data_IF_805900695551
#
_entry.id   IF_805900695551
#
_cell.length_a   1.000
_cell.length_b   1.000
_cell.length_c   1.000
_cell.angle_alpha   90.00
_cell.angle_beta   90.00
_cell.angle_gamma   90.00
#
_symmetry.space_group_name_H-M   'P 1'
#
loop_
_entity.id
_entity.type
_entity.pdbx_description
1 polymer ?
#
# COMPACT_ATOMS: atom_id res chain seq x y z
N UNK A 1 -8.02 11.36 -28.83
CA UNK A 1 -7.35 11.18 -27.69
C UNK A 1 -7.97 11.91 -26.74
N UNK A 2 -8.94 11.43 -25.77
CA UNK A 2 -8.82 12.04 -24.47
C UNK A 2 -8.52 11.62 -23.56
N UNK A 3 -7.66 12.07 -22.53
CA UNK A 3 -6.81 11.44 -21.53
C UNK A 3 -7.78 10.99 -20.53
N UNK A 4 -7.72 9.73 -19.77
CA UNK A 4 -8.10 9.12 -18.68
C UNK A 4 -8.02 10.04 -17.89
N UNK A 5 -9.57 9.68 -17.77
CA UNK A 5 -10.07 11.28 -16.06
C UNK A 5 -9.21 10.39 -15.38
N UNK A 6 -8.19 11.34 -14.06
CA UNK A 6 -7.06 10.91 -13.30
C UNK A 6 -8.08 10.32 -11.76
N UNK A 7 -8.94 9.48 -11.64
CA UNK A 7 -9.97 9.17 -10.59
C UNK A 7 -9.34 8.29 -9.90
N UNK A 8 -9.23 8.13 -8.81
CA UNK A 8 -8.28 7.30 -7.61
C UNK A 8 -9.45 6.47 -7.65
N UNK A 9 -8.55 4.88 -7.77
CA UNK A 9 -9.15 3.47 -8.06
C UNK A 9 -9.15 3.06 -5.91
N UNK A 10 -9.87 2.70 -5.73
CA UNK A 10 -10.30 1.42 -4.26
C UNK A 10 -10.68 0.79 -4.58
N UNK A 11 -9.87 -0.49 -3.56
CA UNK A 11 -10.01 -1.74 -3.73
C UNK A 11 -10.50 -1.78 -2.09
N UNK A 12 -11.42 -2.72 -1.59
CA UNK A 12 -11.87 -2.84 -0.45
C UNK A 12 -12.02 -3.88 0.00
N UNK A 13 -11.67 -4.95 0.92
CA UNK A 13 -11.94 -6.05 1.55
C UNK A 13 -12.90 -6.01 2.83
N UNK A 14 -14.36 -6.94 2.41
CA UNK A 14 -14.93 -6.99 3.91
C UNK A 14 -14.82 -8.04 4.91
N UNK A 15 -15.27 -7.78 6.02
CA UNK A 15 -15.16 -8.81 6.77
C UNK A 15 -15.26 -10.41 6.80
N UNK A 16 -16.30 -10.42 5.71
CA UNK A 16 -16.42 -11.45 5.21
C UNK A 16 -15.61 -12.38 4.34
N UNK A 17 -14.38 -11.65 3.67
CA UNK A 17 -13.81 -11.90 2.64
C UNK A 17 -13.58 -11.67 0.94
N UNK A 18 -14.68 -11.01 1.19
CA UNK A 18 -14.92 -10.54 -0.39
C UNK A 18 -13.76 -9.16 -0.53
N UNK A 19 -13.81 -9.28 -1.99
CA UNK A 19 -12.48 -8.66 -2.63
C UNK A 19 -13.57 -7.59 -3.72
N UNK A 20 -13.61 -6.20 -3.64
CA UNK A 20 -14.59 -5.05 -4.32
C UNK A 20 -13.08 -4.59 -4.65
N UNK A 21 -14.03 -3.37 -5.97
CA UNK A 21 -13.02 -2.46 -6.37
C UNK A 21 -14.25 -1.26 -6.59
N UNK A 22 -13.83 0.09 -6.76
CA UNK A 22 -14.98 0.89 -6.99
C UNK A 22 -13.78 2.21 -7.36
N UNK A 23 -14.35 2.49 -8.52
CA UNK A 23 -13.27 4.00 -9.94
C UNK A 23 -14.64 5.30 -9.72
N UNK A 24 -13.39 6.33 -8.66
CA UNK A 24 -14.20 7.63 -8.31
C UNK A 24 -14.82 8.12 -7.61
N UNK A 25 -16.03 7.00 -7.21
CA UNK A 25 -17.38 7.10 -6.36
C UNK A 25 -17.38 6.06 -5.69
N UNK A 26 -17.69 6.90 -4.51
CA UNK A 26 -17.64 5.53 -3.20
C UNK A 26 -18.87 4.62 -2.99
N UNK A 27 -19.52 4.36 -4.33
CA UNK A 27 -20.49 3.59 -4.84
C UNK A 27 -20.67 3.15 -5.88
N UNK A 28 -21.00 1.54 -6.03
CA UNK A 28 -21.07 0.52 -7.31
C UNK A 28 -19.50 -0.32 -7.11
N UNK A 29 -19.28 -1.10 -5.82
CA UNK A 29 -18.28 -2.05 -5.70
C UNK A 29 -18.62 -2.94 -6.00
N UNK A 30 -17.47 -3.23 -7.13
CA UNK A 30 -17.72 -4.49 -8.36
C UNK A 30 -16.86 -5.59 -7.27
N UNK A 31 -17.66 -6.81 -7.38
CA UNK A 31 -16.88 -8.50 -6.56
C UNK A 31 -15.27 -8.57 -8.03
N UNK A 32 -14.45 -8.32 -7.04
CA UNK A 32 -13.28 -9.17 -8.11
C UNK A 32 -13.38 -10.67 -8.06
N UNK A 33 -14.08 -11.14 -8.95
CA UNK A 33 -14.45 -12.44 -9.17
C UNK A 33 -13.85 -13.82 -9.68
N UNK A 34 -12.68 -13.32 -10.31
CA UNK A 34 -12.27 -14.15 -11.75
C UNK A 34 -11.36 -15.52 -11.30
N UNK A 35 -11.49 -16.52 -10.44
CA UNK A 35 -11.32 -17.72 -9.98
C UNK A 35 -11.13 -18.15 -8.74
N UNK A 36 -11.45 -19.03 -8.33
CA UNK A 36 -11.27 -20.10 -7.36
C UNK A 36 -10.38 -19.36 -6.23
N UNK A 37 -10.44 -18.38 -5.23
CA UNK A 37 -9.67 -17.96 -4.49
C UNK A 37 -10.62 -18.15 -2.72
N UNK A 38 -9.60 -18.81 -1.89
CA UNK A 38 -10.15 -18.37 -0.57
C UNK A 38 -10.85 -17.19 0.09
N UNK A 39 -11.06 -17.18 0.93
CA UNK A 39 -11.63 -15.80 1.84
C UNK A 39 -10.32 -14.84 1.45
N UNK A 40 -10.32 -13.41 1.43
CA UNK A 40 -9.34 -12.44 0.80
C UNK A 40 -9.29 -11.75 2.86
N UNK A 41 -7.78 -11.79 3.00
CA UNK A 41 -7.30 -10.89 4.84
C UNK A 41 -7.16 -9.27 3.71
N UNK A 42 -6.76 -8.98 2.60
CA UNK A 42 -5.77 -8.02 2.31
C UNK A 42 -5.86 -7.79 0.98
N UNK A 43 -5.91 -6.80 0.45
CA UNK A 43 -5.61 -6.51 -0.61
C UNK A 43 -4.45 -5.13 -1.01
N UNK A 44 -3.95 -4.88 -2.03
CA UNK A 44 -3.40 -3.47 -2.31
C UNK A 44 -3.59 -3.42 -3.89
N UNK A 45 -3.88 -2.05 -4.62
CA UNK A 45 -3.96 -2.11 -5.86
C UNK A 45 -2.58 -1.20 -6.34
N UNK A 46 -2.26 -0.92 -7.10
CA UNK A 46 -1.44 -0.01 -8.32
C UNK A 46 -1.83 0.20 -9.52
N UNK A 47 -1.29 1.33 -10.46
CA UNK A 47 -1.30 1.50 -11.41
C UNK A 47 -0.09 1.39 -12.13
N UNK A 48 -0.12 0.51 -13.02
CA UNK A 48 1.30 0.74 -13.67
C UNK A 48 0.89 0.86 -15.32
N UNK A 49 1.62 1.54 -16.26
CA UNK A 49 0.95 1.65 -17.40
C UNK A 49 -0.14 1.65 -17.58
N UNK A 50 -0.87 2.58 -16.96
CA UNK A 50 -2.32 2.85 -17.37
C UNK A 50 -3.20 1.40 -16.58
N UNK A 51 -2.89 0.50 -16.04
CA UNK A 51 -3.57 -0.73 -16.02
C UNK A 51 -3.70 -1.05 -14.45
N UNK A 52 -4.28 -1.35 -14.11
CA UNK A 52 -5.11 -1.01 -12.26
C UNK A 52 -4.26 -2.65 -12.46
N UNK A 53 -3.49 -2.63 -11.29
CA UNK A 53 -2.85 -4.34 -10.37
C UNK A 53 -3.91 -4.24 -9.42
N UNK A 54 -4.07 -5.50 -9.08
CA UNK A 54 -4.86 -6.04 -7.96
C UNK A 54 -3.92 -7.23 -7.17
N UNK A 55 -3.50 -6.80 -6.21
CA UNK A 55 -2.65 -8.05 -5.52
C UNK A 55 -3.46 -8.42 -3.91
N UNK A 56 -3.59 -9.93 -3.43
CA UNK A 56 -4.57 -10.19 -2.57
C UNK A 56 -4.02 -11.37 -2.00
N UNK A 57 -3.94 -11.10 -0.54
CA UNK A 57 -3.53 -11.57 0.43
C UNK A 57 -4.71 -12.39 0.85
N UNK A 58 -4.82 -13.92 0.70
CA UNK A 58 -5.56 -14.92 1.33
C UNK A 58 -5.44 -15.17 3.04
N UNK A 59 -6.49 -15.87 3.69
CA UNK A 59 -6.44 -16.04 4.87
C UNK A 59 -5.67 -16.67 5.12
N UNK A 60 -5.11 -17.96 4.17
CA UNK A 60 -4.51 -19.14 4.38
C UNK A 60 -3.19 -18.58 3.62
N UNK A 61 -2.94 -17.37 3.63
CA UNK A 61 -1.76 -16.77 3.19
C UNK A 61 -0.58 -16.95 1.83
N UNK A 62 -2.23 -17.34 0.91
CA UNK A 62 -1.36 -17.18 -0.60
C UNK A 62 -1.17 -15.62 -0.96
N UNK A 63 -0.48 -15.39 -2.25
CA UNK A 63 -0.34 -14.11 -2.62
C UNK A 63 -0.35 -13.95 -4.40
N UNK A 64 -1.55 -13.55 -4.28
CA UNK A 64 -2.00 -13.48 -5.73
C UNK A 64 -2.27 -12.03 -6.85
N UNK A 65 -2.24 -12.29 -7.48
CA UNK A 65 -2.37 -11.19 -8.74
C UNK A 65 -3.29 -11.22 -10.09
N UNK A 66 -3.81 -9.39 -10.42
CA UNK A 66 -4.96 -9.57 -11.48
C UNK A 66 -4.73 -8.32 -12.04
N UNK A 67 -4.59 -7.89 -13.27
CA UNK A 67 -4.83 -7.03 -13.82
C UNK A 67 -6.36 -6.42 -14.71
N UNK A 68 -6.65 -5.70 -14.80
CA UNK A 68 -8.08 -4.84 -14.98
C UNK A 68 -7.63 -4.36 -16.26
N UNK A 69 -8.06 -5.29 -17.41
CA UNK A 69 -8.09 -4.79 -19.02
C UNK A 69 -8.94 -3.23 -19.15
N UNK A 70 -8.01 -2.94 -19.98
CA UNK A 70 -8.36 -1.26 -20.97
C UNK A 70 -10.22 -1.34 -20.80
N UNK A 71 -10.63 -2.59 -21.33
CA UNK A 71 -12.41 -2.67 -21.27
C UNK A 71 -12.88 -2.87 -19.85
N UNK A 72 -12.32 -2.72 -18.89
CA UNK A 72 -12.54 -2.47 -17.49
C UNK A 72 -12.90 -4.26 -16.98
N UNK A 73 -12.22 -5.15 -17.46
CA UNK A 73 -12.64 -6.14 -17.18
C UNK A 73 -11.74 -7.10 -16.67
N UNK A 74 -11.54 -7.90 -15.42
CA UNK A 74 -10.31 -8.09 -14.60
C UNK A 74 -9.75 -9.42 -15.43
N UNK A 75 -8.63 -9.14 -15.43
CA UNK A 75 -8.44 -10.72 -15.57
C UNK A 75 -8.38 -12.21 -14.88
N UNK A 76 -8.38 -13.25 -14.73
CA UNK A 76 -8.19 -13.84 -13.66
C UNK A 76 -6.88 -13.83 -12.72
N UNK A 77 -7.23 -14.40 -11.52
CA UNK A 77 -6.09 -13.98 -10.06
C UNK A 77 -4.53 -15.11 -10.84
N UNK A 78 -3.75 -14.90 -10.66
CA UNK A 78 -2.51 -15.55 -10.84
C UNK A 78 -1.93 -15.60 -9.43
N UNK A 79 -1.29 -17.24 -8.80
CA UNK A 79 -0.77 -17.19 -7.74
C UNK A 79 0.77 -16.57 -8.30
N UNK A 80 0.78 -15.34 -7.50
CA UNK A 80 2.15 -15.10 -7.56
C UNK A 80 3.70 -15.79 -6.91
N UNK A 81 3.34 -17.03 -5.84
CA UNK A 81 4.51 -17.65 -5.41
C UNK A 81 4.63 -18.46 -6.95
N UNK A 82 3.98 -18.88 -7.44
CA UNK A 82 4.35 -19.75 -8.59
C UNK A 82 5.35 -19.19 -9.36
N UNK A 83 5.30 -18.11 -9.86
CA UNK A 83 6.31 -17.40 -11.00
C UNK A 83 7.67 -16.72 -9.69
N UNK A 84 7.52 -16.19 -8.57
CA UNK A 84 8.31 -16.12 -7.68
C UNK A 84 9.25 -17.11 -6.36
N UNK A 85 8.76 -17.92 -6.09
CA UNK A 85 9.27 -18.35 -5.73
C UNK A 85 8.27 -18.30 -3.90
N UNK A 86 8.06 -19.39 -2.98
CA UNK A 86 7.15 -19.42 -1.74
C UNK A 86 8.16 -18.72 -0.56
N UNK A 87 7.52 -17.69 0.15
CA UNK A 87 8.33 -16.92 1.11
C UNK A 87 8.03 -17.86 2.38
N UNK A 88 6.74 -18.38 2.38
CA UNK A 88 6.00 -19.03 3.43
C UNK A 88 4.71 -18.66 3.24
N UNK A 89 3.82 -18.23 4.37
CA UNK A 89 2.30 -17.58 4.79
C UNK A 89 2.75 -15.90 4.50
N UNK A 90 1.97 -15.82 3.73
CA UNK A 90 2.13 -14.08 3.68
C UNK A 90 0.98 -13.58 4.24
N UNK A 91 1.41 -12.90 5.13
CA UNK A 91 0.67 -11.84 6.16
C UNK A 91 0.41 -10.78 5.99
N UNK A 92 0.64 -9.83 4.92
CA UNK A 92 0.60 -8.35 4.10
C UNK A 92 1.02 -8.36 2.89
N UNK A 93 0.60 -7.37 2.30
CA UNK A 93 1.54 -6.49 0.90
C UNK A 93 1.27 -5.50 0.90
N UNK A 94 2.35 -4.80 0.49
CA UNK A 94 1.95 -3.44 -0.40
C UNK A 94 3.12 -3.17 -1.64
N UNK A 95 1.93 -2.43 -2.29
CA UNK A 95 2.78 -2.14 -4.06
C UNK A 95 2.94 -0.76 -4.45
N UNK A 96 3.50 -0.68 -5.54
CA UNK A 96 3.80 0.76 -6.21
C UNK A 96 4.55 0.73 -7.52
N UNK A 97 4.71 1.36 -7.76
CA UNK A 97 4.90 1.72 -9.64
C UNK A 97 6.27 1.78 -9.43
N UNK A 98 7.21 1.54 -10.16
CA UNK A 98 8.49 1.56 -9.72
C UNK A 98 9.67 0.96 -11.41
N UNK A 99 10.09 2.23 -11.86
CA UNK A 99 11.32 1.81 -12.81
C UNK A 99 9.73 0.93 -13.99
N UNK A 100 8.82 1.67 -14.42
CA UNK A 100 7.36 1.28 -15.15
C UNK A 100 7.23 -0.60 -14.79
N UNK A 101 7.83 -0.96 -13.39
CA UNK A 101 7.18 -2.24 -13.08
C UNK A 101 6.59 -2.30 -12.00
N UNK A 102 5.84 -3.43 -11.28
CA UNK A 102 4.93 -3.34 -10.30
C UNK A 102 5.69 -4.11 -9.45
N UNK A 103 6.13 -3.04 -8.20
CA UNK A 103 6.56 -3.52 -7.43
C UNK A 103 6.31 -4.27 -6.08
N UNK A 104 6.04 -5.27 -5.41
CA UNK A 104 5.79 -6.15 -4.33
C UNK A 104 7.07 -6.11 -3.43
N UNK A 105 6.23 -5.69 -1.91
CA UNK A 105 6.46 -5.92 -0.49
C UNK A 105 5.74 -6.42 0.09
N UNK A 106 6.28 -8.05 0.66
CA UNK A 106 5.39 -9.00 1.56
C UNK A 106 6.08 -8.90 2.72
N UNK A 107 5.09 -8.99 3.63
CA UNK A 107 5.54 -9.45 5.14
C UNK A 107 5.07 -10.21 5.33
N UNK A 108 5.87 -11.76 5.76
CA UNK A 108 5.19 -12.74 5.71
C UNK A 108 4.84 -12.93 7.68
N UNK A 109 3.84 -14.01 7.84
CA UNK A 109 3.27 -14.53 9.14
C UNK A 109 4.64 -14.42 10.53
N UNK A 110 5.54 -14.58 9.62
CA UNK A 110 7.06 -14.57 10.60
C UNK A 110 7.63 -13.50 11.08
N UNK A 111 6.86 -12.58 10.52
CA UNK A 111 8.03 -10.86 10.41
C UNK A 111 9.12 -11.08 9.31
N UNK A 112 9.03 -12.00 8.33
CA UNK A 112 10.24 -11.64 7.43
C UNK A 112 9.26 -10.86 6.33
N UNK A 113 10.22 -10.14 5.91
CA UNK A 113 10.12 -8.94 4.79
C UNK A 113 11.19 -9.72 3.43
N UNK A 114 10.16 -9.35 2.00
CA UNK A 114 10.41 -9.84 0.90
C UNK A 114 9.73 -9.14 -0.20
N UNK A 115 10.54 -9.22 -1.64
CA UNK A 115 10.62 -8.12 -2.80
C UNK A 115 11.04 -8.42 -3.71
N UNK A 116 9.31 -8.40 -4.50
CA UNK A 116 9.36 -8.32 -6.32
C UNK A 116 9.05 -7.44 -7.16
N UNK A 117 9.29 -7.80 -8.15
CA UNK A 117 9.05 -6.94 -9.01
C UNK A 117 8.66 -7.62 -10.36
N UNK A 118 6.97 -6.98 -10.50
CA UNK A 118 6.32 -7.81 -12.14
C UNK A 118 6.78 -6.72 -13.20
N UNK A 119 8.08 -7.24 -14.28
CA UNK A 119 8.00 -5.94 -15.40
C UNK A 119 6.87 -6.00 -16.29
N UNK A 120 7.22 -5.38 -16.83
CA UNK A 120 6.12 -4.64 -18.35
C UNK A 120 5.79 -6.22 -19.15
N UNK A 121 6.86 -6.61 -19.37
CA UNK A 121 7.25 -8.02 -20.16
C UNK A 121 6.32 -9.22 -19.68
N UNK A 122 5.73 -8.95 -18.41
CA UNK A 122 5.22 -9.97 -17.32
C UNK A 122 5.65 -10.36 -16.65
N UNK A 123 7.01 -10.62 -16.78
CA UNK A 123 8.05 -12.11 -16.43
C UNK A 123 7.77 -11.20 -14.43
N UNK A 124 7.91 -11.88 -13.56
CA UNK A 124 8.23 -11.50 -12.59
C UNK A 124 9.97 -11.95 -12.35
N UNK A 125 10.07 -11.45 -11.01
CA UNK A 125 11.48 -11.69 -10.42
C UNK A 125 11.38 -12.71 -9.55
N UNK A 126 12.65 -13.31 -8.50
CA UNK A 126 12.03 -14.08 -7.52
C UNK A 126 11.72 -13.52 -6.45
N UNK A 127 11.50 -13.40 -5.58
CA UNK A 127 11.32 -13.21 -4.23
C UNK A 127 12.77 -12.94 -3.14
N UNK A 128 13.05 -11.72 -3.13
CA UNK A 128 14.51 -11.48 -2.64
C UNK A 128 14.09 -11.17 -1.12
N UNK A 129 14.80 -11.49 0.00
CA UNK A 129 14.91 -11.17 1.31
C UNK A 129 15.33 -9.91 1.68
N UNK A 130 13.80 -9.20 2.02
CA UNK A 130 14.69 -7.85 2.16
C UNK A 130 15.79 -7.39 3.50
N UNK A 131 15.68 -7.97 4.67
CA UNK A 131 15.82 -8.13 5.20
C UNK A 131 17.58 -8.65 5.89
N UNK A 132 17.82 -9.38 4.26
CA UNK A 132 19.29 -9.76 4.56
C UNK A 132 19.85 -8.49 3.55
N UNK A 133 19.43 -7.47 2.70
CA UNK A 133 19.94 -6.87 1.77
C UNK A 133 20.04 -5.23 2.25
N UNK A 134 19.14 -5.00 3.10
CA UNK A 134 18.49 -3.90 3.36
C UNK A 134 19.35 -3.55 5.14
N UNK A 135 19.36 -5.05 5.73
CA UNK A 135 18.97 -5.17 7.26
C UNK A 135 17.91 -5.41 7.66
N UNK A 136 18.46 -6.16 9.13
CA UNK A 136 16.98 -6.49 9.65
C UNK A 136 16.80 -5.03 10.78
N UNK A 137 15.56 -4.97 10.62
CA UNK A 137 14.69 -3.87 11.57
C UNK A 137 13.87 -4.73 13.02
N UNK A 138 13.88 -5.85 13.00
CA UNK A 138 13.76 -7.05 13.89
C UNK A 138 11.86 -7.45 13.58
N UNK A 139 11.21 -8.03 14.58
CA UNK A 139 9.97 -8.69 13.79
C UNK A 139 9.21 -7.34 13.26
N UNK A 140 8.58 -7.42 12.38
CA UNK A 140 7.52 -7.11 11.41
C UNK A 140 6.63 -7.33 12.02
N UNK A 141 5.15 -6.09 12.07
CA UNK A 141 3.86 -6.09 12.01
C UNK A 141 3.41 -5.59 11.42
N UNK A 142 3.40 -4.89 10.06
CA UNK A 142 2.74 -3.55 9.29
C UNK A 142 4.14 -3.07 8.25
N UNK A 143 3.29 -3.01 7.07
CA UNK A 143 4.79 -2.32 6.05
C UNK A 143 4.02 -1.55 5.10
N UNK A 144 4.76 -0.49 4.18
CA UNK A 144 3.63 0.40 3.65
C UNK A 144 5.39 0.72 2.39
N UNK A 145 5.12 0.98 0.94
CA UNK A 145 5.75 1.29 0.18
C UNK A 145 5.63 2.19 -0.94
N UNK A 146 6.24 3.19 -1.46
CA UNK A 146 6.20 4.21 -2.31
C UNK A 146 7.15 4.41 -3.28
N UNK A 147 7.07 4.67 -4.15
CA UNK A 147 7.73 5.26 -5.07
C UNK A 147 8.44 6.69 -5.22
N UNK A 148 9.96 7.05 -5.24
CA UNK A 148 9.68 8.72 -5.28
C UNK A 148 11.05 8.73 -5.48
N UNK A 149 11.86 9.80 -6.64
CA UNK A 149 12.90 10.02 -7.16
C UNK A 149 13.44 8.60 -7.72
N UNK A 150 12.70 8.26 -7.85
CA UNK A 150 13.47 6.36 -9.46
C UNK A 150 14.03 5.50 -7.71
N UNK A 151 13.36 5.73 -6.82
CA UNK A 151 13.87 4.77 -5.67
C UNK A 151 12.44 3.89 -4.93
N UNK A 152 12.70 2.69 -4.53
CA UNK A 152 11.54 2.12 -3.89
C UNK A 152 12.02 2.30 -2.43
N UNK A 153 10.74 2.98 -1.74
CA UNK A 153 10.89 3.33 -0.08
C UNK A 153 9.91 2.07 0.02
N UNK A 154 10.79 1.55 1.37
CA UNK A 154 9.92 0.48 2.17
C UNK A 154 10.21 0.98 3.24
N UNK A 155 9.00 1.25 4.19
CA UNK A 155 8.50 1.16 5.42
C UNK A 155 8.11 -0.05 6.27
N UNK A 156 8.56 0.14 7.49
CA UNK A 156 7.90 -0.70 8.47
C UNK A 156 7.81 -0.86 9.95
N UNK A 157 6.28 -1.11 10.43
CA UNK A 157 6.55 -1.02 11.58
C UNK A 157 6.72 -2.30 12.36
N UNK A 158 7.03 -2.01 13.15
CA UNK A 158 7.77 -3.46 14.43
C UNK A 158 7.26 -3.56 15.53
N UNK A 159 7.86 -4.75 16.14
CA UNK A 159 6.81 -4.94 17.26
C UNK A 159 7.44 -4.95 18.32
N UNK A 160 8.63 -3.48 18.96
CA UNK A 160 8.93 -2.93 19.77
C UNK A 160 8.85 -1.23 19.44
N UNK A 161 7.37 -1.24 18.48
CA UNK A 161 6.83 -0.31 18.46
C UNK A 161 7.54 1.25 17.50
N UNK A 162 8.25 0.68 16.95
CA UNK A 162 9.52 1.34 15.92
C UNK A 162 8.85 1.23 14.62
N UNK A 163 9.02 2.72 13.87
CA UNK A 163 8.89 2.60 12.39
C UNK A 163 10.42 2.78 11.76
N UNK A 164 10.63 2.06 10.92
CA UNK A 164 11.59 2.20 10.17
C UNK A 164 12.11 2.41 8.60
N UNK A 165 12.65 2.66 8.16
CA UNK A 165 12.50 2.90 6.37
C UNK A 165 14.23 2.54 5.47
N UNK A 166 13.70 2.37 4.88
CA UNK A 166 14.78 2.08 3.85
C UNK A 166 14.41 1.72 2.62
N UNK A 167 15.53 2.65 1.72
CA UNK A 167 15.48 2.97 0.15
C UNK A 167 16.31 2.26 -0.48
N UNK A 168 15.71 1.43 -1.60
CA UNK A 168 16.23 0.67 -3.00
C UNK A 168 16.56 2.29 -4.15
N UNK A 169 17.74 2.38 -4.05
CA UNK A 169 18.08 3.59 -5.15
C UNK A 169 18.07 3.29 -6.45
N UNK A 170 18.03 3.88 -7.00
CA UNK A 170 17.88 3.66 -8.82
C UNK A 170 19.11 2.79 -9.38
N UNK A 171 20.00 2.60 -9.32
CA UNK A 171 21.24 1.63 -9.37
C UNK A 171 20.90 0.47 -8.59
N UNK A 172 20.07 -0.02 -7.82
CA UNK A 172 19.60 -1.36 -6.96
C UNK A 172 20.29 -1.34 -5.81
N UNK A 173 21.02 -0.67 -5.62
CA UNK A 173 22.01 -0.31 -4.03
C UNK A 173 20.58 -0.02 -2.74
N UNK A 174 21.29 -0.85 -1.70
CA UNK A 174 20.04 -0.42 -0.74
C UNK A 174 20.79 0.77 0.49
N UNK A 175 20.07 1.40 0.54
CA UNK A 175 20.40 2.21 1.69
C UNK A 175 19.37 1.50 3.26
N UNK A 176 19.85 1.12 4.12
CA UNK A 176 19.61 -0.20 5.45
C UNK A 176 18.33 0.70 6.09
N UNK A 177 17.62 -0.21 6.52
CA UNK A 177 16.38 0.09 7.59
C UNK A 177 16.77 1.15 8.59
N UNK A 178 16.83 2.21 8.70
CA UNK A 178 16.91 2.76 9.77
C UNK A 178 15.80 3.57 10.45
N UNK A 179 15.91 3.83 11.78
CA UNK A 179 14.70 4.02 12.87
C UNK A 179 14.46 5.13 12.62
N UNK A 180 12.98 5.77 11.97
CA UNK A 180 12.15 7.20 12.00
C UNK A 180 11.80 7.44 13.26
N UNK A 181 11.46 6.81 13.98
CA UNK A 181 10.36 6.88 15.44
C UNK A 181 9.87 6.33 15.77
N UNK A 182 8.71 6.26 16.80
CA UNK A 182 7.98 5.42 17.67
C UNK A 182 6.75 5.74 16.80
N UNK A 183 6.50 4.37 16.46
CA UNK A 183 5.26 3.74 15.38
C UNK A 183 5.08 2.42 15.82
N UNK A 184 3.75 2.12 16.41
CA UNK A 184 3.22 0.82 16.84
C UNK A 184 1.79 -0.15 16.19
N UNK A 185 2.29 0.92 15.42
CA UNK A 185 0.55 0.40 14.30
C UNK A 185 0.34 0.07 12.99
N UNK A 186 -0.27 1.12 12.40
CA UNK A 186 -0.31 0.74 10.58
C UNK A 186 0.43 2.33 10.05
N UNK A 187 1.08 1.76 9.27
CA UNK A 187 1.73 2.49 8.15
C UNK A 187 1.00 2.22 6.34
N UNK A 188 1.02 3.84 6.20
CA UNK A 188 0.26 3.84 5.01
C UNK A 188 1.64 4.78 4.31
N UNK A 189 2.15 4.93 2.71
CA UNK A 189 3.11 5.65 1.96
C UNK A 189 2.61 5.87 0.91
N UNK A 190 2.68 6.90 0.20
CA UNK A 190 2.52 7.32 -1.13
C UNK A 190 3.82 8.90 -1.62
N UNK A 191 4.19 8.31 -2.83
CA UNK A 191 5.24 9.10 -3.61
C UNK A 191 4.40 10.46 -3.94
N UNK A 192 4.21 11.72 -3.93
CA UNK A 192 3.82 12.60 -4.35
C UNK A 192 4.99 13.47 -4.50
N UNK A 193 5.23 14.75 -5.51
CA UNK A 193 5.82 15.66 -6.20
C UNK A 193 7.82 15.08 -6.01
N UNK A 194 7.89 14.01 -5.97
CA UNK A 194 8.98 13.51 -5.81
C UNK A 194 9.30 13.24 -4.30
N UNK A 195 8.34 13.70 -3.46
CA UNK A 195 8.42 13.03 -1.59
C UNK A 195 7.97 11.87 -1.39
N UNK A 196 7.91 10.91 -0.21
CA UNK A 196 7.42 9.75 0.18
C UNK A 196 6.66 10.69 1.05
N UNK A 197 5.09 11.15 1.63
CA UNK A 197 4.79 10.74 2.26
C UNK A 197 3.95 9.90 3.01
N UNK A 198 4.32 9.74 4.22
CA UNK A 198 4.04 8.57 5.67
C UNK A 198 3.08 8.79 6.46
N UNK A 199 2.08 7.88 5.93
CA UNK A 199 0.82 8.30 7.24
C UNK A 199 1.29 6.47 8.77
N UNK A 200 1.51 6.80 9.82
CA UNK A 200 2.08 6.25 10.68
C UNK A 200 0.89 6.11 11.85
N UNK A 201 0.54 5.39 12.41
CA UNK A 201 0.03 5.49 13.71
C UNK A 201 1.22 5.29 14.80
N UNK A 202 0.91 6.18 15.74
CA UNK A 202 1.77 6.36 17.28
C UNK A 202 0.26 5.88 18.27
N UNK A 203 0.57 5.18 19.31
CA UNK A 203 -0.46 5.19 20.61
C UNK A 203 -1.61 5.72 20.30
N UNK A 204 -1.98 6.54 20.06
CA UNK A 204 -3.21 7.33 20.11
C UNK A 204 -3.39 8.28 19.29
N UNK A 205 -2.85 8.51 17.80
CA UNK A 205 -2.52 9.56 16.78
C UNK A 205 -1.72 8.85 15.59
N UNK A 206 -2.17 9.81 14.15
CA UNK A 206 -1.69 9.25 13.36
C UNK A 206 -0.81 10.59 12.82
N UNK A 207 0.60 10.18 12.90
CA UNK A 207 1.42 11.18 12.37
C UNK A 207 1.75 10.87 10.83
N UNK A 208 1.88 12.38 10.00
CA UNK A 208 2.00 12.37 8.70
C UNK A 208 3.40 13.25 9.14
N UNK A 209 4.39 12.33 8.69
CA UNK A 209 6.27 12.18 8.09
C UNK A 209 6.28 12.52 6.65
N UNK A 210 7.09 13.55 6.32
CA UNK A 210 7.70 13.52 4.65
C UNK A 210 9.09 13.10 4.47
N UNK A 211 9.47 12.11 4.04
CA UNK A 211 10.70 12.29 3.35
C UNK A 211 10.78 13.12 2.20
N UNK A 212 11.36 14.25 2.60
CA UNK A 212 12.00 15.18 1.31
C UNK A 212 12.92 14.75 0.26
N UNK A 213 12.67 15.25 -0.74
CA UNK A 213 13.65 15.00 -1.84
C UNK A 213 14.92 15.36 -1.67
N UNK A 214 15.14 16.56 -0.56
CA UNK A 214 16.74 16.53 0.17
C UNK A 214 17.32 15.05 0.61
N UNK A 215 16.48 14.20 0.82
CA UNK A 215 16.91 13.28 1.82
C UNK A 215 16.62 13.45 3.29
N UNK A 216 15.59 14.25 3.61
CA UNK A 216 15.71 15.04 5.12
C UNK A 216 14.30 14.22 5.40
N UNK A 217 14.18 13.76 6.67
CA UNK A 217 12.67 13.92 7.35
C UNK A 217 12.27 15.06 8.20
N UNK A 218 11.07 14.91 7.51
CA UNK A 218 10.07 16.33 8.18
C UNK A 218 9.93 15.90 10.13
N UNK A 219 9.62 16.98 10.73
CA UNK A 219 9.28 16.89 12.27
C UNK A 219 7.72 16.14 12.89
N UNK A 220 7.34 15.57 11.37
CA UNK A 220 6.16 15.11 11.61
C UNK A 220 4.85 16.75 11.78
N UNK A 221 4.06 15.76 11.67
CA UNK A 221 2.42 16.57 12.10
C UNK A 221 1.51 16.09 12.20
N UNK A 222 0.57 15.91 13.68
CA UNK A 222 -0.45 15.41 13.32
C UNK A 222 -1.84 15.42 12.65
N UNK A 223 -2.06 13.90 12.21
CA UNK A 223 -3.31 14.53 11.66
C UNK A 223 -4.36 13.41 12.23
N UNK A 224 -6.16 14.16 12.10
CA UNK A 224 -6.97 13.59 13.31
C UNK A 224 -7.89 12.68 12.24
N UNK A 225 -8.06 11.71 12.02
CA UNK A 225 -9.17 11.30 11.44
C UNK A 225 -10.72 11.10 12.44
N UNK A 226 -10.70 11.79 13.18
CA UNK A 226 -11.95 11.60 14.27
C UNK A 226 -12.14 11.02 15.19
N UNK A 227 -11.64 9.58 14.83
CA UNK A 227 -11.77 8.11 15.76
C UNK A 227 -10.57 7.20 16.07
N UNK A 228 -10.22 6.17 16.55
CA UNK A 228 -9.13 5.47 16.43
C UNK A 228 -9.57 4.13 15.29
N UNK A 229 -7.88 4.24 14.95
CA UNK A 229 -7.77 3.51 13.33
C UNK A 229 -7.64 2.40 13.90
N UNK A 230 -7.93 1.32 12.51
CA UNK A 230 -7.74 -0.18 12.30
C UNK A 230 -6.96 -0.04 10.99
N UNK A 231 -6.72 0.79 10.08
CA UNK A 231 -6.16 0.62 9.38
C UNK A 231 -6.09 1.54 8.16
N UNK A 232 -4.83 2.51 7.58
CA UNK A 232 -4.49 3.52 7.13
C UNK A 232 -4.16 3.17 5.27
N UNK A 233 -4.57 3.97 4.24
CA UNK A 233 -4.22 3.87 3.10
C UNK A 233 -3.60 4.99 2.50
N UNK A 234 -2.85 5.07 1.49
CA UNK A 234 -2.09 6.52 0.71
C UNK A 234 -2.30 6.17 -0.39
N UNK A 235 -2.51 7.23 -1.60
CA UNK A 235 -2.11 7.58 -2.88
C UNK A 235 -1.85 8.73 -3.07
N UNK A 236 -0.74 9.07 -4.19
CA UNK A 236 -0.65 10.44 -4.81
C UNK A 236 -1.84 10.27 -6.19
N UNK A 237 -2.26 11.48 -6.25
CA UNK A 237 -3.60 11.77 -7.65
C UNK A 237 -3.05 12.62 -8.12
N UNK A 238 -2.76 12.93 -9.11
CA UNK A 238 -2.01 14.36 -9.59
C UNK A 238 -0.76 14.42 -8.27
N UNK A 239 -1.04 16.03 -7.93
CA UNK A 239 0.13 16.60 -7.27
C UNK A 239 -0.38 16.42 -5.67
N UNK A 240 -2.29 15.97 -5.43
CA UNK A 240 -1.96 15.77 -4.33
C UNK A 240 -2.39 14.93 -3.64
N UNK A 241 -2.05 14.67 -2.28
CA UNK A 241 -2.24 13.43 -1.27
C UNK A 241 -3.66 12.91 -0.91
N UNK A 242 -3.70 11.49 -1.37
CA UNK A 242 -5.25 11.15 -1.15
C UNK A 242 -4.73 10.48 0.14
N UNK A 243 -5.12 10.26 1.43
CA UNK A 243 -5.37 9.42 2.56
C UNK A 243 -6.79 8.72 2.99
N UNK A 244 -6.38 7.41 3.34
CA UNK A 244 -7.90 6.71 3.41
C UNK A 244 -7.45 6.17 5.10
N UNK A 245 -8.32 6.56 5.97
CA UNK A 245 -8.31 5.42 7.19
C UNK A 245 -9.77 4.90 7.69
N UNK A 246 -9.52 3.31 8.08
CA UNK A 246 -10.32 2.79 8.36
C UNK A 246 -10.35 2.67 9.97
N UNK A 247 -11.74 3.70 10.68
CA UNK A 247 -12.34 3.40 12.11
C UNK A 247 -12.24 2.14 12.68
N UNK A 248 -11.71 2.14 13.63
CA UNK A 248 -12.14 0.80 14.67
C UNK A 248 -13.40 0.59 14.30
N UNK A 249 -14.33 1.32 14.19
CA UNK A 249 -15.41 0.73 14.08
C UNK A 249 -15.92 0.55 13.04
N UNK A 250 -14.88 0.29 11.81
CA UNK A 250 -15.08 -0.39 10.29
C UNK A 250 -15.69 0.96 9.20
N UNK A 251 -15.50 2.07 9.93
CA UNK A 251 -16.22 3.31 8.40
C UNK A 251 -15.14 3.61 8.09
N UNK A 252 -15.23 4.20 6.78
CA UNK A 252 -14.06 4.76 5.62
C UNK A 252 -14.17 6.00 5.97
N UNK A 253 -13.39 6.58 5.95
CA UNK A 253 -13.10 8.08 6.18
C UNK A 253 -11.72 8.72 5.23
N UNK A 254 -11.82 9.66 4.54
CA UNK A 254 -10.87 9.84 3.43
C UNK A 254 -10.60 11.45 3.87
N UNK A 255 -9.39 11.69 3.68
CA UNK A 255 -9.07 13.39 3.68
C UNK A 255 -7.54 13.74 2.42
N UNK A 256 -7.85 14.71 2.26
CA UNK A 256 -6.99 15.53 0.98
C UNK A 256 -5.74 16.11 1.66
N UNK A 257 -4.68 16.27 1.27
CA UNK A 257 -3.48 17.15 1.23
C UNK A 257 -3.50 17.86 0.06
N UNK A 258 -3.81 19.10 -0.50
CA UNK A 258 -3.51 19.57 -1.73
C UNK A 258 -1.98 19.65 -1.58
N UNK A 259 -1.56 19.79 -2.76
CA UNK A 259 -0.32 20.30 -3.85
C UNK A 259 0.25 21.41 -2.88
N UNK A 260 -0.81 22.63 -2.54
CA UNK A 260 -0.24 23.64 -1.56
C UNK A 260 0.28 23.03 0.07
N UNK A 261 -0.18 21.87 -0.07
CA UNK A 261 -0.07 21.70 2.15
C UNK A 261 -0.92 21.79 2.66
N UNK A 262 -2.56 22.36 2.37
CA UNK A 262 -3.20 22.70 2.88
C UNK A 262 -3.92 21.16 2.71
N UNK A 263 -4.80 21.32 4.17
CA UNK A 263 -5.65 19.73 4.11
C UNK A 263 -7.28 19.97 4.44
N UNK A 264 -8.34 19.52 3.04
CA UNK A 264 -9.43 19.29 3.00
C UNK A 264 -9.10 17.86 4.89
N UNK A 265 -9.89 17.67 5.40
CA UNK A 265 -9.90 16.83 7.01
C UNK A 265 -10.75 15.69 6.77
N UNK A 266 -11.00 15.02 7.47
CA UNK A 266 -11.16 13.55 7.57
C UNK A 266 -12.63 13.48 7.01
N UNK A 267 -13.02 12.81 6.26
CA UNK A 267 -14.99 13.18 5.49
C UNK A 267 -15.20 11.72 5.38
N UNK A 268 -16.61 11.42 5.90
CA UNK A 268 -17.27 10.01 5.60
C UNK A 268 -17.23 9.43 4.03
N UNK A 269 -17.01 8.57 3.59
CA UNK A 269 -16.75 8.35 2.47
C UNK A 269 -18.28 7.64 1.89
N UNK A 270 -19.14 7.94 2.14
CA UNK A 270 -20.84 7.61 2.35
C UNK A 270 -20.48 5.69 2.00
N UNK A 271 -19.69 5.08 1.98
CA UNK A 271 -20.17 3.66 2.01
C UNK A 271 -20.61 2.99 3.43
N UNK A 272 -21.53 2.02 2.73
CA UNK A 272 -21.99 0.91 4.05
C UNK A 272 -20.95 0.44 4.78
N UNK A 273 -21.07 0.54 6.17
CA UNK A 273 -20.42 0.23 7.58
C UNK A 273 -20.06 -1.22 7.00
N UNK A 274 -18.90 -1.54 7.57
CA UNK A 274 -18.14 -2.79 7.73
C UNK A 274 -16.95 -3.47 6.60
N UNK A 275 -16.36 -2.16 6.00
CA UNK A 275 -14.75 -2.17 5.68
C UNK A 275 -13.89 -2.81 6.36
N UNK A 276 -13.33 -3.66 6.24
CA UNK A 276 -12.01 -4.59 7.04
C UNK A 276 -10.43 -3.73 6.46
N UNK A 277 -10.28 -3.40 5.40
CA UNK A 277 -9.54 -3.10 4.76
C UNK A 277 -9.74 -2.27 3.58
N UNK A 278 -9.02 -1.53 3.16
CA UNK A 278 -9.01 -0.76 1.96
C UNK A 278 -7.59 -0.42 1.28
N UNK A 279 -7.50 -0.03 0.19
CA UNK A 279 -6.48 0.71 -0.80
C UNK A 279 -7.01 1.35 -1.77
N UNK A 280 -5.98 2.61 -1.81
CA UNK A 280 -6.39 3.47 -2.35
C UNK A 280 -4.79 3.73 -3.90
N UNK A 281 -4.69 4.00 -5.09
CA UNK A 281 -4.22 4.39 -6.58
C UNK A 281 -4.66 5.28 -7.27
#
# INVERSE_FOLDING_TARGET
MQGGDKTAQVLAVTRGGGLYHAEGSWAGFGRIGTGHHGPVAGTVGAVVADRLHAVAVTRTGGLLHAVRGSGGAWGRFADVKSYTGNPGAVADVAATSVDDGLALVVRTATGGVFGTTRRDDGSWAGLAYLKGLAGDPGFVTDLAVAAAGGGLHVLVATNRGRLCHAIRLPDGSWRPFRDVGPHDGRVAAAGVGGEVHVLAHAVDRVGHLVWRADGTWSDGAEVDPGAPVADLAAAGVGDDLHVLATTAAGRLVHAVRYADGSWAGFAATGEPDRVARASIT
#
